data_IF_177691174122
#
_entry.id   IF_177691174122
#
_cell.length_a   1.000
_cell.length_b   1.000
_cell.length_c   1.000
_cell.angle_alpha   90.00
_cell.angle_beta   90.00
_cell.angle_gamma   90.00
#
_symmetry.space_group_name_H-M   'P 1'
#
loop_
_entity.id
_entity.type
_entity.pdbx_description
1 polymer ?
#
# COMPACT_ATOMS: atom_id res chain seq x y z
N UNK A 1 11.94 -4.53 -17.17
CA UNK A 1 11.08 -5.11 -16.16
C UNK A 1 9.98 -3.54 -15.82
N UNK A 2 9.06 -3.91 -16.33
CA UNK A 2 8.10 -3.34 -15.89
C UNK A 2 7.43 -2.81 -14.47
N UNK A 3 7.28 -1.86 -13.79
CA UNK A 3 7.03 -1.60 -12.34
C UNK A 3 5.56 -0.78 -12.84
N UNK A 4 4.81 -1.22 -11.54
CA UNK A 4 3.70 -0.35 -11.33
C UNK A 4 3.52 0.00 -9.83
N UNK A 5 3.14 1.15 -9.19
CA UNK A 5 2.96 1.21 -7.84
C UNK A 5 1.45 1.36 -7.36
N UNK A 6 0.89 0.65 -6.55
CA UNK A 6 -0.94 0.48 -6.23
C UNK A 6 -0.90 1.13 -4.88
N UNK A 7 -1.74 2.24 -4.98
CA UNK A 7 -1.36 3.02 -3.48
C UNK A 7 -3.15 2.79 -2.49
N UNK A 8 -3.56 2.97 -1.75
CA UNK A 8 -4.27 3.61 -0.79
C UNK A 8 -3.92 5.03 0.16
N UNK A 9 -4.72 6.16 -0.24
CA UNK A 9 -4.28 6.91 0.56
C UNK A 9 -5.11 8.01 1.54
N UNK A 10 -5.65 8.13 2.81
CA UNK A 10 -6.88 8.46 3.22
C UNK A 10 -6.22 10.27 3.77
N UNK A 11 -5.03 10.30 4.32
CA UNK A 11 -4.56 11.35 4.49
C UNK A 11 -3.45 12.00 3.88
N UNK A 12 -3.68 11.29 2.62
CA UNK A 12 -2.56 11.89 1.84
C UNK A 12 -1.03 11.50 2.26
N UNK A 13 -0.72 10.89 3.50
CA UNK A 13 0.95 10.26 3.87
C UNK A 13 1.40 9.29 2.02
N UNK A 14 0.52 8.15 2.28
CA UNK A 14 0.64 7.13 1.09
C UNK A 14 0.77 7.62 -0.45
N UNK A 15 0.27 9.09 -1.04
CA UNK A 15 -0.03 9.95 -1.64
C UNK A 15 1.56 10.31 -2.05
N UNK A 16 1.92 11.24 -0.90
CA UNK A 16 3.50 11.74 -1.01
C UNK A 16 4.56 10.44 -1.16
N UNK A 17 4.34 9.23 -0.50
CA UNK A 17 5.43 8.15 -0.49
C UNK A 17 5.31 8.15 -1.92
N UNK A 18 4.68 7.67 -2.64
CA UNK A 18 4.11 6.81 -3.82
C UNK A 18 4.84 8.38 -5.17
N UNK A 19 4.23 9.07 -4.36
CA UNK A 19 4.98 10.13 -5.67
C UNK A 19 6.31 10.77 -5.48
N UNK A 20 7.26 10.18 -4.36
CA UNK A 20 8.61 10.12 -4.04
C UNK A 20 9.09 9.33 -4.63
N UNK A 21 8.71 7.72 -4.54
CA UNK A 21 9.10 6.59 -5.62
C UNK A 21 8.87 6.91 -6.97
N UNK A 22 7.54 7.01 -7.28
CA UNK A 22 7.67 7.53 -8.91
C UNK A 22 8.78 8.44 -9.31
N UNK A 23 8.92 9.04 -8.62
CA UNK A 23 9.92 10.19 -9.08
C UNK A 23 11.81 9.61 -9.42
N UNK A 24 11.80 8.53 -9.06
CA UNK A 24 13.39 7.70 -8.91
C UNK A 24 13.03 6.66 -9.99
N UNK A 25 11.69 5.98 -10.14
CA UNK A 25 12.00 4.84 -10.80
C UNK A 25 10.34 4.94 -11.81
N UNK A 26 11.19 4.39 -13.01
CA UNK A 26 10.14 4.19 -13.42
C UNK A 26 8.62 3.65 -13.72
N UNK A 27 7.72 3.81 -13.50
CA UNK A 27 6.45 3.16 -12.85
C UNK A 27 5.15 3.72 -12.93
N UNK A 28 4.00 2.66 -13.28
CA UNK A 28 2.81 3.06 -13.91
C UNK A 28 2.60 3.42 -12.70
N UNK A 29 1.47 4.20 -12.33
CA UNK A 29 0.41 4.61 -11.08
C UNK A 29 -1.12 3.77 -10.60
N UNK A 30 -1.12 3.78 -9.66
CA UNK A 30 -2.83 2.87 -9.47
C UNK A 30 -3.09 3.68 -8.23
N UNK A 31 -3.63 4.94 -8.00
CA UNK A 31 -4.61 4.87 -6.64
C UNK A 31 -5.79 4.21 -6.98
N UNK A 32 -5.99 3.45 -5.25
CA UNK A 32 -7.08 3.29 -4.91
C UNK A 32 -8.13 3.67 -4.87
N UNK A 33 -8.98 4.06 -5.32
CA UNK A 33 -10.44 4.94 -4.91
C UNK A 33 -12.04 4.47 -4.61
N UNK A 34 -11.97 4.10 -3.27
CA UNK A 34 -13.65 3.66 -2.76
C UNK A 34 -14.88 4.38 -3.78
N UNK A 35 -15.64 3.80 -3.97
CA UNK A 35 -16.99 4.25 -4.71
C UNK A 35 -17.67 5.30 -3.35
N UNK A 36 -17.79 4.66 -2.29
CA UNK A 36 -18.00 5.35 -1.20
C UNK A 36 -16.98 5.91 0.05
N UNK A 37 -16.60 6.88 -0.34
CA UNK A 37 -15.36 7.36 0.52
C UNK A 37 -15.83 8.03 1.85
N UNK A 38 -17.14 7.45 1.73
CA UNK A 38 -18.30 7.97 3.66
C UNK A 38 -17.37 6.97 4.50
N UNK A 39 -16.13 7.11 4.86
CA UNK A 39 -15.51 6.60 6.27
C UNK A 39 -15.02 7.78 6.54
N UNK A 40 -16.34 8.25 6.45
CA UNK A 40 -16.08 9.34 7.57
C UNK A 40 -15.43 8.76 9.19
N UNK A 41 -14.95 10.39 9.47
CA UNK A 41 -14.44 10.21 10.52
C UNK A 41 -15.03 9.46 11.96
N UNK A 42 -16.12 9.33 11.54
CA UNK A 42 -17.13 8.73 12.42
C UNK A 42 -17.14 7.26 12.71
N UNK A 43 -16.65 6.46 11.61
CA UNK A 43 -16.20 5.03 11.53
C UNK A 43 -15.25 4.94 12.98
N UNK A 44 -14.29 5.62 12.97
CA UNK A 44 -13.48 5.75 13.68
C UNK A 44 -13.97 5.86 15.12
N UNK A 45 -15.16 6.21 15.37
CA UNK A 45 -15.77 6.22 16.91
C UNK A 45 -16.15 4.60 17.18
N UNK A 46 -16.61 3.77 16.35
CA UNK A 46 -17.40 2.51 16.80
C UNK A 46 -16.36 1.64 17.09
N UNK A 47 -15.27 1.41 17.27
CA UNK A 47 -14.03 0.71 17.11
C UNK A 47 -13.93 -0.30 18.65
N UNK A 48 -14.98 -0.66 19.30
CA UNK A 48 -15.04 -1.04 20.21
C UNK A 48 -15.96 -2.52 20.36
N UNK A 49 -16.44 -2.79 18.95
CA UNK A 49 -16.88 -4.41 18.24
C UNK A 49 -16.46 -4.71 16.77
N UNK A 50 -16.05 -3.90 16.32
CA UNK A 50 -15.36 -3.91 14.90
C UNK A 50 -14.19 -4.41 14.09
N UNK A 51 -12.96 -4.37 14.71
CA UNK A 51 -11.66 -5.08 13.99
C UNK A 51 -11.86 -6.11 13.15
N UNK A 52 -12.26 -6.78 13.81
CA UNK A 52 -12.43 -8.05 13.19
C UNK A 52 -12.95 -8.23 11.78
N UNK A 53 -14.44 -7.33 11.80
CA UNK A 53 -15.18 -6.95 11.05
C UNK A 53 -14.90 -5.84 9.95
N UNK A 54 -14.26 -4.94 10.19
CA UNK A 54 -12.81 -3.88 9.48
C UNK A 54 -11.99 -4.88 9.04
N UNK A 55 -11.37 -5.74 9.36
CA UNK A 55 -10.34 -6.76 8.98
C UNK A 55 -10.66 -6.98 7.49
N UNK A 56 -12.24 -7.63 7.31
CA UNK A 56 -12.43 -8.10 6.24
C UNK A 56 -13.70 -7.34 4.99
N UNK A 57 -13.34 -6.14 5.16
CA UNK A 57 -13.77 -5.45 4.43
C UNK A 57 -13.41 -5.23 3.07
N UNK A 58 -14.49 -5.18 2.09
CA UNK A 58 -14.19 -5.34 0.67
C UNK A 58 -14.69 -4.22 -0.15
N UNK A 59 -14.21 -2.69 0.31
CA UNK A 59 -15.30 -1.49 -0.36
C UNK A 59 -15.29 -1.79 -1.68
N UNK A 60 -16.55 -1.47 -2.33
CA UNK A 60 -16.05 -1.35 -4.01
C UNK A 60 -15.55 -0.31 -4.67
N UNK A 61 -14.71 -0.36 -5.23
CA UNK A 61 -13.72 0.82 -6.25
C UNK A 61 -14.06 1.54 -6.83
N UNK A 62 -13.46 2.64 -7.36
CA UNK A 62 -14.15 2.87 -8.39
C UNK A 62 -13.35 2.39 -9.20
N UNK A 63 -13.98 1.97 -10.58
CA UNK A 63 -13.41 1.58 -11.68
C UNK A 63 -12.09 1.63 -12.41
N UNK A 64 -11.37 0.67 -12.35
CA UNK A 64 -9.80 1.47 -12.81
C UNK A 64 -9.43 -0.08 -14.04
N UNK A 65 -8.86 0.11 -14.88
CA UNK A 65 -8.17 -0.89 -16.15
C UNK A 65 -6.91 -1.22 -15.91
N UNK A 66 -6.62 -2.37 -15.38
CA UNK A 66 -5.02 -2.26 -15.48
C UNK A 66 -4.64 -4.35 -15.88
N UNK A 67 -4.14 -4.66 -16.68
CA UNK A 67 -3.38 -5.62 -16.78
C UNK A 67 -1.67 -5.73 -15.68
N UNK A 68 -2.50 -6.77 -14.53
CA UNK A 68 -0.99 -7.35 -13.80
C UNK A 68 -0.24 -8.24 -14.84
N UNK A 69 -0.42 -8.47 -15.70
CA UNK A 69 0.35 -9.84 -16.33
C UNK A 69 1.40 -8.14 -16.87
N UNK A 70 1.62 -7.26 -17.70
CA UNK A 70 2.44 -6.62 -17.91
C UNK A 70 3.45 -6.01 -17.03
N UNK A 71 3.43 -5.99 -15.69
CA UNK A 71 3.83 -6.00 -14.76
C UNK A 71 5.36 -6.90 -13.98
N UNK A 72 6.27 -6.56 -13.81
CA UNK A 72 6.95 -7.71 -12.88
C UNK A 72 7.39 -7.34 -11.43
N UNK A 73 7.16 -6.30 -11.36
CA UNK A 73 7.92 -5.19 -9.86
C UNK A 73 6.40 -4.49 -9.95
N UNK A 74 5.83 -4.76 -8.55
CA UNK A 74 4.49 -4.36 -7.61
C UNK A 74 5.10 -3.49 -6.55
N UNK A 75 5.07 -2.45 -6.33
CA UNK A 75 5.25 -1.17 -5.09
C UNK A 75 3.85 -1.54 -4.59
N UNK A 76 3.67 -1.72 -3.56
CA UNK A 76 2.26 -1.86 -3.16
C UNK A 76 2.26 -0.56 -1.28
N UNK A 77 1.39 0.53 -1.42
CA UNK A 77 1.02 1.17 -0.77
C UNK A 77 0.14 1.34 0.27
N UNK A 78 0.13 1.35 1.51
CA UNK A 78 -1.26 1.28 2.48
C UNK A 78 -0.80 1.90 3.83
N UNK A 79 -2.01 2.99 3.96
CA UNK A 79 -1.98 3.08 5.79
C UNK A 79 -2.38 2.08 6.12
N UNK A 80 -2.16 2.37 7.85
CA UNK A 80 -1.92 1.03 8.81
C UNK A 80 -3.29 1.13 9.25
N UNK A 81 -4.05 0.48 8.99
CA UNK A 81 -5.37 0.40 9.98
C UNK A 81 -5.43 -0.59 10.89
N UNK A 82 -5.54 -0.47 12.00
CA UNK A 82 -6.43 -1.61 12.82
C UNK A 82 -5.03 -2.62 13.10
N UNK A 83 -4.19 -2.29 12.45
CA UNK A 83 -2.68 -3.39 12.49
C UNK A 83 -3.00 -4.28 11.29
N UNK A 84 -3.05 -3.86 10.29
CA UNK A 84 -3.41 -4.13 8.77
C UNK A 84 -3.66 -3.43 7.96
N UNK A 85 -3.40 -3.77 6.57
CA UNK A 85 -3.44 -2.80 5.62
C UNK A 85 -5.09 -2.69 5.44
N UNK A 86 -5.10 -1.43 4.82
CA UNK A 86 -6.42 -0.73 4.22
C UNK A 86 -7.50 -1.64 3.64
N UNK A 87 -8.70 -1.46 4.06
CA UNK A 87 -9.81 -2.18 3.15
C UNK A 87 -9.71 -2.27 1.56
N UNK A 88 -9.26 -0.93 1.11
CA UNK A 88 -9.53 -0.62 -0.41
C UNK A 88 -8.19 -1.56 -0.82
N UNK A 89 -6.88 -1.94 -0.31
CA UNK A 89 -6.09 -2.93 -0.50
C UNK A 89 -6.81 -4.13 -0.56
N UNK A 90 -7.29 -4.15 0.35
CA UNK A 90 -7.67 -5.94 0.43
C UNK A 90 -8.88 -6.31 -0.73
N UNK A 91 -9.44 -5.16 -0.77
CA UNK A 91 -10.25 -5.25 -2.40
C UNK A 91 -9.41 -5.86 -3.11
N UNK A 92 -8.34 -4.50 -3.77
CA UNK A 92 -7.57 -5.19 -4.68
C UNK A 92 -6.81 -6.52 -4.37
N UNK A 93 -6.21 -6.94 -3.86
CA UNK A 93 -5.78 -8.02 -3.55
C UNK A 93 -6.59 -9.13 -3.73
N UNK A 94 -7.11 -9.44 -3.47
CA UNK A 94 -8.86 -10.33 -3.46
C UNK A 94 -9.45 -10.48 -4.50
N UNK A 95 -9.35 -9.46 -5.62
CA UNK A 95 -9.96 -9.07 -7.30
C UNK A 95 -8.59 -9.61 -7.93
N UNK A 96 -7.70 -9.06 -7.71
CA UNK A 96 -6.36 -9.29 -8.74
C UNK A 96 -5.22 -10.44 -7.90
N UNK A 97 -5.65 -11.78 -8.50
CA UNK A 97 -4.47 -13.12 -7.65
C UNK A 97 -2.84 -12.38 -8.38
N UNK A 98 -1.98 -12.14 -7.88
CA UNK A 98 -0.99 -12.05 -8.33
C UNK A 98 -0.05 -13.59 -8.17
N UNK A 99 1.15 -14.11 -8.99
CA UNK A 99 1.75 -14.96 -8.75
C UNK A 99 3.38 -14.18 -9.54
N UNK A 100 4.45 -14.92 -8.96
CA UNK A 100 5.68 -14.74 -9.42
C UNK A 100 6.01 -13.61 -9.94
N UNK A 101 5.93 -12.31 -8.35
CA UNK A 101 5.52 -11.04 -9.10
C UNK A 101 7.21 -10.70 -8.16
N UNK A 102 7.85 -9.35 -7.99
CA UNK A 102 8.53 -8.99 -7.12
C UNK A 102 7.73 -7.94 -6.55
N UNK A 103 7.94 -7.69 -5.15
CA UNK A 103 6.45 -7.05 -4.34
C UNK A 103 7.38 -6.72 -3.21
N UNK A 104 7.31 -5.08 -3.43
CA UNK A 104 8.03 -4.05 -2.51
C UNK A 104 6.51 -3.21 -1.52
N UNK A 105 6.47 -3.63 -0.61
CA UNK A 105 5.38 -2.97 0.42
C UNK A 105 6.05 -1.93 1.08
N UNK A 106 5.03 -0.97 0.87
CA UNK A 106 5.51 0.93 2.09
C UNK A 106 3.95 0.99 3.13
N UNK A 107 4.11 1.14 3.73
CA UNK A 107 3.46 1.20 4.93
C UNK A 107 3.64 2.57 5.83
N UNK A 108 2.40 3.54 5.40
CA UNK A 108 1.96 4.66 6.25
C UNK A 108 1.45 4.60 7.82
N UNK A 109 1.91 4.43 8.77
CA UNK A 109 2.05 4.16 10.14
C UNK A 109 1.86 5.30 10.89
N UNK A 110 0.72 4.63 12.57
CA UNK A 110 0.68 5.87 14.09
C UNK A 110 1.32 5.45 14.85
N UNK A 111 2.58 4.84 14.86
CA UNK A 111 3.08 3.79 15.30
C UNK A 111 3.30 2.20 16.19
N UNK A 112 2.42 2.32 15.25
CA UNK A 112 1.69 0.58 15.19
C UNK A 112 1.37 0.08 14.40
N UNK A 113 2.50 -0.47 13.39
CA UNK A 113 2.10 -2.08 12.50
C UNK A 113 1.83 -3.20 12.99
N UNK A 114 1.65 -3.40 14.01
CA UNK A 114 1.41 -4.28 14.18
C UNK A 114 1.71 -6.12 13.26
N UNK A 115 0.56 -6.54 12.84
CA UNK A 115 0.72 -7.65 11.95
C UNK A 115 0.66 -7.28 10.61
N UNK A 116 0.38 -6.12 9.99
CA UNK A 116 0.44 -5.58 8.94
C UNK A 116 0.86 -6.43 7.76
N UNK A 117 2.16 -6.66 7.91
CA UNK A 117 3.52 -6.82 7.16
C UNK A 117 3.13 -8.54 6.86
N UNK A 118 2.42 -8.94 8.17
CA UNK A 118 2.52 -10.75 7.81
C UNK A 118 1.12 -11.20 7.53
N UNK A 119 0.35 -10.06 7.29
CA UNK A 119 -0.97 -9.87 6.88
C UNK A 119 -0.86 -9.92 5.45
N UNK A 120 -0.16 -8.89 5.03
CA UNK A 120 0.48 -8.66 2.95
C UNK A 120 1.30 -10.19 2.98
N UNK A 121 2.19 -10.22 3.76
CA UNK A 121 2.72 -11.80 3.28
C UNK A 121 1.68 -13.35 2.86
N UNK A 122 0.93 -13.04 3.95
CA UNK A 122 -0.07 -13.85 3.41
C UNK A 122 -1.35 -13.92 2.54
N UNK A 123 -1.30 -12.92 2.13
CA UNK A 123 -1.99 -12.53 0.90
C UNK A 123 -1.70 -12.30 -0.44
N UNK A 124 0.00 -12.03 -0.31
CA UNK A 124 0.72 -12.29 -1.12
C UNK A 124 1.26 -13.86 -1.77
N UNK A 125 0.87 -15.14 -1.21
CA UNK A 125 1.87 -15.99 -1.11
C UNK A 125 1.68 -16.38 -2.73
N UNK A 126 2.72 -16.87 -2.99
CA UNK A 126 3.23 -16.73 -4.33
C UNK A 126 4.09 -15.92 -5.27
N UNK A 127 4.18 -14.73 -4.40
CA UNK A 127 5.53 -13.51 -4.92
C UNK A 127 6.47 -13.57 -4.19
N UNK A 128 7.41 -12.92 -4.57
CA UNK A 128 8.86 -12.76 -3.79
C UNK A 128 8.36 -11.47 -3.36
N UNK A 129 8.61 -11.11 -2.05
CA UNK A 129 8.92 -10.23 -1.30
C UNK A 129 10.17 -9.63 -1.78
N UNK A 130 10.71 -8.34 -1.92
CA UNK A 130 11.24 -8.26 -2.25
C UNK A 130 12.05 -6.88 -0.75
N UNK A 131 11.22 -6.19 -0.26
CA UNK A 131 11.36 -5.41 1.13
C UNK A 131 10.32 -4.98 1.45
N UNK A 132 10.61 -4.30 2.27
CA UNK A 132 9.05 -3.53 3.30
C UNK A 132 9.34 -2.43 3.97
N UNK A 133 9.00 -1.27 3.89
CA UNK A 133 9.70 -0.38 4.30
C UNK A 133 8.06 1.29 5.42
N UNK A 134 8.40 1.46 6.49
CA UNK A 134 7.11 1.82 7.54
C UNK A 134 8.21 3.29 7.31
N UNK A 135 6.85 4.20 7.02
CA UNK A 135 7.03 5.67 7.12
C UNK A 135 5.62 6.38 8.86
N UNK A 136 6.30 6.67 9.41
CA UNK A 136 5.60 7.06 10.77
C UNK A 136 5.13 8.10 10.72
N UNK A 137 4.43 8.85 10.29
CA UNK A 137 3.15 9.82 10.09
C UNK A 137 3.92 10.84 9.56
N UNK A 138 4.32 10.45 7.95
CA UNK A 138 5.68 11.20 7.40
C UNK A 138 5.10 13.07 6.94
N UNK A 139 3.86 12.74 7.19
CA UNK A 139 3.33 14.65 7.14
C UNK A 139 3.70 15.36 7.58
N UNK A 140 3.76 14.67 9.51
CA UNK A 140 3.70 15.44 10.82
C UNK A 140 4.93 15.52 10.98
N UNK A 141 5.64 14.27 10.59
CA UNK A 141 7.08 13.97 11.03
C UNK A 141 8.63 15.05 10.38
N UNK A 142 8.58 15.01 9.45
CA UNK A 142 9.04 15.10 8.26
C UNK A 142 9.33 14.90 7.21
N UNK A 143 8.41 15.62 6.33
CA UNK A 143 7.40 14.91 4.63
C UNK A 143 8.83 14.60 3.85
N UNK A 144 9.94 15.50 3.92
CA UNK A 144 10.99 15.72 2.99
C UNK A 144 11.90 14.80 3.45
N UNK A 145 12.60 14.49 4.41
CA UNK A 145 13.00 13.26 5.09
C UNK A 145 12.70 11.38 4.43
N UNK A 146 11.11 11.85 5.03
CA UNK A 146 10.81 10.33 4.24
C UNK A 146 10.74 10.01 2.78
N UNK A 147 10.47 11.19 2.23
CA UNK A 147 10.55 11.19 0.82
C UNK A 147 11.86 10.86 0.44
N UNK A 148 12.79 11.22 0.69
CA UNK A 148 14.40 10.88 0.38
C UNK A 148 14.67 9.40 0.94
N UNK A 149 13.57 9.03 2.22
CA UNK A 149 14.16 7.75 2.24
C UNK A 149 12.76 6.61 1.36
N UNK A 150 12.28 6.97 1.12
CA UNK A 150 11.46 6.64 -0.28
C UNK A 150 12.15 6.46 -1.37
N UNK A 151 12.63 7.47 -1.36
CA UNK A 151 13.11 7.29 -2.99
C UNK A 151 14.64 5.98 -3.20
N UNK A 152 15.29 6.37 -2.01
CA UNK A 152 16.37 5.89 -2.10
C UNK A 152 16.13 4.09 -1.57
N UNK A 153 14.71 3.63 -0.94
CA UNK A 153 14.48 2.65 -0.64
C UNK A 153 13.83 1.85 -2.41
N UNK A 154 13.25 2.66 -3.11
CA UNK A 154 12.71 2.48 -4.19
C UNK A 154 13.79 2.08 -4.88
N UNK A 155 15.07 2.71 -5.00
CA UNK A 155 15.91 2.66 -6.09
C UNK A 155 16.85 1.09 -5.74
N UNK A 156 17.15 0.74 -3.84
CA UNK A 156 17.43 -0.18 -3.66
C UNK A 156 16.22 -1.64 -4.16
N UNK A 157 14.93 -1.23 -3.66
CA UNK A 157 14.16 -2.42 -4.44
C UNK A 157 14.86 -3.01 -5.81
N UNK A 158 14.75 -2.30 -6.85
CA UNK A 158 15.34 -2.15 -8.04
C UNK A 158 16.07 -3.37 -8.22
N UNK A 159 17.93 -2.19 -7.22
CA UNK A 159 18.73 -3.17 -7.39
C UNK A 159 18.65 -4.56 -6.95
N UNK A 160 17.72 -5.02 -6.13
CA UNK A 160 17.52 -6.48 -5.61
C UNK A 160 16.87 -7.28 -6.26
N UNK A 161 16.23 -6.08 -7.41
CA UNK A 161 15.22 -7.57 -8.68
C UNK A 161 16.55 -8.11 -9.28
N UNK A 162 17.17 -6.88 -10.18
CA UNK A 162 18.20 -7.03 -11.20
C UNK A 162 19.39 -7.83 -10.97
#
# INVERSE_FOLDING_TARGET
MKNLIVYYSYEGNCNEISNAIKGVINADVLRLVPKKEKITKSLFRFVWGGVQVYMTKKPELEPYKIDLSQYDNIFIGSPVCFGTYAPPINTFLSENKMKNKNIAIFICSGNNKRNTYKNFEEALKGNKIVDKIEFVYPIKNGIEEAKYRAEQWAIDCINKIN
#
